data_IF_825446782241
#
_entry.id   IF_825446782241
#
_cell.length_a   1.000
_cell.length_b   1.000
_cell.length_c   1.000
_cell.angle_alpha   90.00
_cell.angle_beta   90.00
_cell.angle_gamma   90.00
#
_symmetry.space_group_name_H-M   'P 1'
#
loop_
_entity.id
_entity.type
_entity.pdbx_description
1 polymer ?
#
# COMPACT_ATOMS: atom_id res chain seq x y z
N UNK A 1 -0.65 -17.50 16.62
CA UNK A 1 -1.99 -16.90 16.70
C UNK A 1 -3.24 -18.25 15.98
N UNK A 2 -4.11 -18.50 16.42
CA UNK A 2 -4.99 -19.22 15.78
C UNK A 2 -5.97 -18.97 14.58
N UNK A 3 -5.89 -20.03 13.67
CA UNK A 3 -6.84 -19.09 12.33
C UNK A 3 -8.06 -18.52 12.50
N UNK A 4 -8.79 -18.72 13.51
CA UNK A 4 -9.96 -18.10 13.78
C UNK A 4 -9.21 -16.45 13.85
N UNK A 5 -8.65 -15.80 14.52
CA UNK A 5 -7.50 -15.01 15.15
C UNK A 5 -7.09 -13.94 13.89
N UNK A 6 -6.39 -14.65 12.86
CA UNK A 6 -5.84 -14.53 11.68
C UNK A 6 -6.68 -13.79 10.24
N UNK A 7 -8.32 -14.29 10.23
CA UNK A 7 -8.95 -14.33 9.79
C UNK A 7 -9.60 -12.96 10.30
N UNK A 8 -9.80 -12.59 11.22
CA UNK A 8 -10.69 -11.73 12.05
C UNK A 8 -9.76 -10.84 11.55
N UNK A 9 -8.48 -10.73 11.70
CA UNK A 9 -7.32 -9.66 11.54
C UNK A 9 -7.56 -8.57 10.69
N UNK A 10 -7.20 -9.42 9.51
CA UNK A 10 -7.58 -10.17 7.96
C UNK A 10 -8.76 -8.81 7.55
N UNK A 11 -10.01 -9.00 7.89
CA UNK A 11 -11.13 -9.14 7.92
C UNK A 11 -11.21 -7.52 8.41
N UNK A 12 -10.49 -7.33 9.90
CA UNK A 12 -10.57 -5.66 9.79
C UNK A 12 -9.92 -4.93 9.04
N UNK A 13 -8.54 -5.35 8.47
CA UNK A 13 -7.44 -4.39 7.73
C UNK A 13 -8.25 -4.29 6.40
N UNK A 14 -9.30 -5.25 5.66
CA UNK A 14 -9.79 -5.03 4.52
C UNK A 14 -10.94 -4.16 4.64
N UNK A 15 -11.78 -4.27 5.80
CA UNK A 15 -12.72 -3.54 6.51
C UNK A 15 -12.42 -1.82 6.08
N UNK A 16 -11.13 -1.87 7.10
CA UNK A 16 -10.33 -0.40 6.83
C UNK A 16 -9.74 0.49 6.00
N UNK A 17 -9.32 -0.55 4.42
CA UNK A 17 -9.12 -0.29 3.73
C UNK A 17 -10.60 0.37 2.68
N UNK A 18 -11.83 -0.71 2.68
CA UNK A 18 -12.52 -0.13 2.54
C UNK A 18 -13.39 1.39 3.08
N UNK A 19 -13.05 1.78 4.10
CA UNK A 19 -13.98 2.92 4.99
C UNK A 19 -12.79 3.74 4.67
N UNK A 20 -11.79 4.20 4.39
CA UNK A 20 -10.80 4.37 3.78
C UNK A 20 -10.79 4.87 2.08
N UNK A 21 -10.82 4.18 1.56
CA UNK A 21 -11.81 4.35 0.13
C UNK A 21 -12.60 5.17 0.25
N UNK A 22 -13.82 5.25 0.97
CA UNK A 22 -15.05 5.99 1.04
C UNK A 22 -14.68 7.19 1.56
N UNK A 23 -13.88 7.44 2.37
CA UNK A 23 -14.04 9.08 3.59
C UNK A 23 -12.66 9.21 3.66
N UNK A 24 -11.57 8.37 3.02
CA UNK A 24 -10.31 8.77 3.85
C UNK A 24 -9.79 8.36 5.26
N UNK A 25 -8.55 8.43 5.38
CA UNK A 25 -7.80 8.35 6.45
C UNK A 25 -8.05 8.77 7.30
N UNK A 26 -8.26 10.44 7.69
CA UNK A 26 -8.63 11.18 8.71
C UNK A 26 -9.94 10.56 9.30
N UNK A 27 -11.00 11.04 8.54
CA UNK A 27 -12.72 10.75 9.01
C UNK A 27 -12.63 8.99 9.33
N UNK A 28 -12.46 8.53 8.71
CA UNK A 28 -12.04 6.80 9.37
C UNK A 28 -12.53 6.47 10.13
N UNK A 29 -13.10 6.03 11.72
CA UNK A 29 -13.01 5.31 12.36
C UNK A 29 -13.19 3.90 12.69
N UNK A 30 -12.96 3.36 14.18
CA UNK A 30 -13.27 1.92 14.29
C UNK A 30 -14.41 1.22 14.47
N UNK A 31 -15.22 2.54 14.45
CA UNK A 31 -16.43 1.71 14.57
C UNK A 31 -17.41 1.15 13.15
N UNK A 32 -16.45 2.30 12.10
CA UNK A 32 -17.57 1.92 10.67
C UNK A 32 -16.16 1.11 10.33
N UNK A 33 -15.08 0.56 10.77
CA UNK A 33 -14.21 -0.36 10.24
C UNK A 33 -14.64 -1.69 10.74
N UNK A 34 -15.19 -1.31 12.32
CA UNK A 34 -15.75 -3.26 12.95
C UNK A 34 -17.25 -3.20 11.71
N UNK A 35 -18.01 -1.98 11.72
CA UNK A 35 -19.40 -2.39 10.88
C UNK A 35 -19.24 -3.05 9.13
N UNK A 36 -18.07 -2.14 8.50
CA UNK A 36 -17.51 -2.77 7.22
C UNK A 36 -16.76 -4.35 7.34
N UNK A 37 -15.59 -4.60 8.44
CA UNK A 37 -15.40 -5.90 8.48
C UNK A 37 -16.41 -7.03 9.09
N UNK A 38 -17.77 -6.46 9.39
CA UNK A 38 -18.39 -7.36 9.97
C UNK A 38 -17.85 -8.10 11.51
N UNK A 39 -17.55 -7.24 12.03
CA UNK A 39 -16.81 -7.88 13.40
C UNK A 39 -17.58 -7.19 14.59
N UNK A 40 -17.48 -7.17 15.97
CA UNK A 40 -18.15 -6.89 17.26
C UNK A 40 -17.07 -5.62 17.20
N UNK A 41 -16.98 -4.58 17.37
CA UNK A 41 -16.44 -2.84 18.37
C UNK A 41 -15.28 -3.96 19.11
N UNK A 42 -15.57 -4.54 20.25
CA UNK A 42 -14.71 -5.70 20.94
C UNK A 42 -13.70 -6.24 20.23
N UNK A 43 -14.35 -7.25 19.31
CA UNK A 43 -12.93 -7.89 18.06
C UNK A 43 -12.15 -7.04 17.53
N UNK A 44 -12.53 -5.51 17.16
CA UNK A 44 -11.43 -4.44 16.44
C UNK A 44 -10.37 -4.15 17.73
N UNK A 45 -11.01 -3.43 18.27
CA UNK A 45 -9.95 -3.12 20.03
C UNK A 45 -8.85 -4.80 20.77
N UNK A 46 -9.49 -6.05 20.17
CA UNK A 46 -8.79 -6.81 20.67
C UNK A 46 -7.60 -7.19 19.45
N UNK A 47 -7.98 -6.84 18.48
CA UNK A 47 -6.58 -7.13 17.49
C UNK A 47 -5.48 -5.65 17.54
N UNK A 48 -6.38 -4.64 17.87
CA UNK A 48 -5.52 -3.20 17.48
C UNK A 48 -5.91 -2.25 18.63
N UNK A 49 -5.09 -1.25 19.55
CA UNK A 49 -5.34 -0.52 20.50
C UNK A 49 -5.92 0.47 19.81
N UNK A 50 -5.49 0.92 18.65
CA UNK A 50 -6.32 2.37 18.42
C UNK A 50 -5.86 2.54 16.86
N UNK A 51 -6.43 3.48 16.33
CA UNK A 51 -6.22 3.56 14.74
C UNK A 51 -5.17 3.43 14.47
N UNK A 52 -4.52 4.40 15.08
CA UNK A 52 -2.63 4.96 14.63
C UNK A 52 -2.05 3.10 14.25
N UNK A 53 -2.17 2.71 15.28
CA UNK A 53 -1.59 0.77 14.96
C UNK A 53 -2.17 0.30 14.23
N UNK A 54 -3.26 0.14 13.77
CA UNK A 54 -4.26 -0.64 12.81
C UNK A 54 -3.94 -0.09 11.22
N UNK A 55 -3.58 1.61 11.23
CA UNK A 55 -3.51 1.81 9.85
C UNK A 55 -1.79 1.95 9.44
N UNK A 56 -0.83 1.51 10.26
CA UNK A 56 0.50 1.46 10.19
C UNK A 56 0.71 -0.20 10.13
N UNK A 57 -0.04 -1.50 10.81
CA UNK A 57 -0.40 -2.70 10.28
C UNK A 57 -1.25 -2.50 8.74
N UNK A 58 -2.29 -2.31 8.31
CA UNK A 58 -2.94 -1.97 7.03
C UNK A 58 -1.56 -1.77 5.93
N UNK A 59 -0.71 -0.48 6.59
CA UNK A 59 0.20 -0.56 5.64
C UNK A 59 1.25 -1.41 5.19
N UNK A 60 2.26 -2.12 6.54
CA UNK A 60 2.68 -2.86 6.37
C UNK A 60 2.37 -4.07 5.50
N UNK A 61 0.60 -4.56 5.97
CA UNK A 61 0.03 -5.48 5.11
C UNK A 61 0.06 -5.20 3.69
N UNK A 62 0.12 -4.45 3.11
CA UNK A 62 -0.11 -3.91 1.50
C UNK A 62 1.46 -3.40 1.05
N UNK A 63 2.29 -3.40 1.90
CA UNK A 63 4.17 -3.20 1.37
C UNK A 63 3.88 -4.85 1.20
N UNK A 64 3.72 -5.78 2.00
CA UNK A 64 4.00 -7.51 1.68
C UNK A 64 2.84 -7.80 0.66
N UNK A 65 2.21 -7.40 0.73
CA UNK A 65 1.06 -7.94 -0.42
C UNK A 65 1.31 -7.40 -2.01
N UNK A 66 2.00 -6.40 -2.18
CA UNK A 66 2.82 -6.08 -3.62
C UNK A 66 4.23 -6.35 -3.76
N UNK A 67 4.64 -6.29 -2.74
CA UNK A 67 5.98 -7.27 -2.91
C UNK A 67 6.03 -8.69 -3.38
N UNK A 68 5.02 -9.26 -2.50
CA UNK A 68 4.79 -10.45 -3.07
C UNK A 68 3.87 -10.76 -4.61
N UNK A 69 3.56 -9.74 -4.80
CA UNK A 69 3.03 -9.57 -6.27
C UNK A 69 3.96 -9.52 -7.14
N UNK A 70 4.47 -8.45 -6.70
CA UNK A 70 6.30 -8.51 -7.74
C UNK A 70 7.10 -9.56 -7.47
N UNK A 71 7.46 -10.37 -6.89
CA UNK A 71 8.25 -11.39 -6.92
C UNK A 71 7.88 -12.40 -7.27
N UNK A 72 6.28 -12.94 -7.20
CA UNK A 72 5.76 -13.99 -8.54
C UNK A 72 5.61 -13.54 -9.60
N UNK A 73 5.85 -12.42 -10.02
CA UNK A 73 5.86 -12.01 -11.56
C UNK A 73 7.16 -12.48 -12.41
N UNK A 74 7.12 -13.11 -13.76
CA UNK A 74 8.12 -13.78 -14.67
C UNK A 74 9.36 -13.13 -14.46
N UNK A 75 9.06 -11.82 -14.65
CA UNK A 75 10.31 -10.93 -15.16
C UNK A 75 10.17 -9.11 -14.81
N UNK A 76 11.50 -8.43 -14.46
CA UNK A 76 11.25 -6.78 -13.96
C UNK A 76 9.92 -6.21 -14.46
N UNK A 77 9.82 -6.05 -15.79
CA UNK A 77 8.88 -5.41 -16.55
C UNK A 77 7.46 -5.25 -16.13
N UNK A 78 6.76 -7.08 -16.05
CA UNK A 78 5.92 -7.31 -15.62
C UNK A 78 5.68 -7.28 -13.83
N UNK A 79 6.83 -6.89 -13.03
CA UNK A 79 6.78 -6.59 -11.47
C UNK A 79 6.79 -5.31 -12.07
N UNK A 80 6.91 -4.67 -12.05
CA UNK A 80 6.90 -2.96 -12.51
C UNK A 80 5.76 -2.94 -12.92
N UNK A 81 4.63 -3.35 -13.63
CA UNK A 81 3.38 -3.08 -14.67
C UNK A 81 2.63 -3.04 -13.38
N UNK A 82 2.35 -4.48 -12.96
CA UNK A 82 1.65 -4.85 -11.53
C UNK A 82 1.81 -3.40 -10.60
N UNK A 83 2.83 -3.38 -9.88
CA UNK A 83 2.85 -2.64 -9.25
C UNK A 83 2.53 -0.95 -9.21
N UNK A 84 2.91 -0.83 -10.59
CA UNK A 84 2.39 0.66 -11.05
C UNK A 84 0.68 0.81 -10.84
N UNK A 85 0.25 -0.48 -11.91
CA UNK A 85 -1.00 -0.45 -12.12
C UNK A 85 -2.16 -0.68 -10.66
N UNK A 86 -1.33 -1.19 -9.49
CA UNK A 86 -1.90 -1.44 -8.26
C UNK A 86 -1.75 -0.47 -7.61
N UNK A 87 -0.56 0.48 -7.14
CA UNK A 87 -0.63 2.21 -7.09
C UNK A 87 -1.52 3.16 -7.59
N UNK A 88 -1.73 2.95 -8.74
CA UNK A 88 -2.26 3.71 -9.70
C UNK A 88 -3.98 3.60 -9.91
N UNK A 89 -4.63 2.56 -9.44
CA UNK A 89 -6.01 2.20 -9.35
C UNK A 89 -6.43 2.31 -7.95
N UNK A 90 -5.30 2.56 -6.97
CA UNK A 90 -6.06 1.84 -5.61
C UNK A 90 -6.79 3.09 -5.15
N UNK A 91 -8.20 2.64 -4.25
CA UNK A 91 -9.16 3.75 -4.73
C UNK A 91 -9.02 4.22 -2.98
N UNK A 92 -8.19 3.74 -2.50
CA UNK A 92 -7.79 4.05 -0.53
C UNK A 92 -6.95 5.17 -1.02
N UNK A 93 -6.09 5.12 -1.79
CA UNK A 93 -4.47 5.74 -2.03
C UNK A 93 -5.01 7.35 -2.84
N UNK A 94 -6.05 6.71 -4.02
CA UNK A 94 -7.08 7.94 -4.81
C UNK A 94 -7.92 9.39 -3.61
N UNK A 95 -8.43 8.48 -2.95
CA UNK A 95 -9.50 9.11 -1.90
C UNK A 95 -8.28 9.89 -0.91
N UNK A 96 -7.22 9.34 -0.57
CA UNK A 96 -6.49 10.08 1.19
C UNK A 96 -5.78 11.24 0.12
N UNK A 97 -5.35 10.95 -1.42
CA UNK A 97 -4.78 12.66 -1.79
C UNK A 97 -5.82 13.77 -2.03
N UNK A 98 -7.10 13.46 -2.13
CA UNK A 98 -8.22 14.14 -2.07
C UNK A 98 -8.38 14.86 -0.58
N UNK A 99 -8.46 13.88 0.21
CA UNK A 99 -9.04 14.43 1.41
C UNK A 99 -7.98 14.73 2.16
N UNK A 100 -6.74 14.08 2.81
CA UNK A 100 -5.60 14.20 3.55
C UNK A 100 -4.63 14.18 2.59
N UNK A 101 -4.38 15.33 1.88
CA UNK A 101 -3.17 15.61 1.19
C UNK A 101 -2.01 15.95 1.59
N UNK A 102 -2.23 16.62 2.94
CA UNK A 102 -1.08 16.70 3.89
C UNK A 102 -0.38 15.47 4.33
N UNK A 103 -1.03 14.71 4.93
CA UNK A 103 -0.57 13.14 5.11
C UNK A 103 0.22 12.47 4.16
N UNK A 104 -0.62 12.98 2.92
CA UNK A 104 0.05 11.90 1.85
C UNK A 104 1.63 12.73 1.66
N UNK A 105 1.70 14.54 1.46
CA UNK A 105 2.95 14.51 1.61
C UNK A 105 3.94 14.55 2.97
N UNK A 106 3.62 14.13 3.93
CA UNK A 106 4.16 14.06 4.85
C UNK A 106 4.10 12.53 4.68
N UNK A 107 3.80 11.56 4.40
CA UNK A 107 4.28 10.00 3.95
C UNK A 107 5.20 9.92 2.47
N UNK A 108 4.93 10.96 1.78
CA UNK A 108 6.35 10.70 0.83
C UNK A 108 7.50 11.60 1.02
N UNK A 109 7.57 12.64 1.52
CA UNK A 109 8.69 13.71 2.20
C UNK A 109 9.64 13.25 3.32
N UNK A 110 8.92 12.04 4.11
CA UNK A 110 9.43 10.99 5.31
C UNK A 110 9.93 9.96 4.77
N UNK A 111 11.76 10.25 4.64
CA UNK A 111 12.46 8.76 4.36
C UNK A 111 13.06 7.98 5.49
N UNK A 112 13.13 8.49 6.89
CA UNK A 112 13.72 7.62 8.02
C UNK A 112 12.61 6.71 8.81
N UNK A 113 11.25 6.33 8.12
CA UNK A 113 10.10 5.61 8.97
C UNK A 113 10.70 4.03 8.92
N UNK A 114 10.34 3.07 9.48
CA UNK A 114 10.51 1.66 9.47
C UNK A 114 9.71 1.36 8.04
N UNK A 115 8.60 1.61 7.63
CA UNK A 115 8.25 1.89 6.66
C UNK A 115 8.77 1.92 5.31
N UNK A 116 9.30 3.26 5.24
CA UNK A 116 10.48 3.50 3.88
C UNK A 116 11.92 2.91 3.82
N UNK A 117 12.31 2.18 5.35
CA UNK A 117 13.39 0.81 5.51
C UNK A 117 12.69 -0.31 4.81
N UNK A 118 11.47 -0.40 5.02
CA UNK A 118 10.93 -1.81 4.48
C UNK A 118 10.43 -1.91 3.11
N UNK A 119 10.18 -0.81 2.65
CA UNK A 119 9.91 -0.43 1.16
C UNK A 119 11.01 -0.50 0.31
N UNK A 120 12.18 -0.08 1.10
CA UNK A 120 13.35 0.20 0.24
C UNK A 120 14.04 -1.48 0.29
N UNK A 121 14.01 -2.07 1.37
CA UNK A 121 14.62 -3.13 1.29
C UNK A 121 13.81 -4.32 0.41
N UNK A 122 12.11 -4.09 0.07
CA UNK A 122 11.64 -5.16 -0.65
C UNK A 122 12.04 -4.57 -2.39
N UNK A 123 11.97 -3.25 -2.74
CA UNK A 123 12.33 -3.18 -3.77
C UNK A 123 13.69 -3.70 -4.04
N UNK A 124 14.36 -2.87 -3.75
CA UNK A 124 16.13 -3.67 -3.59
C UNK A 124 16.17 -5.19 -3.88
N UNK A 125 15.43 -5.99 -3.42
CA UNK A 125 15.21 -7.48 -3.02
C UNK A 125 14.78 -7.96 -4.47
N UNK A 126 13.82 -7.05 -4.87
CA UNK A 126 13.09 -7.46 -6.55
C UNK A 126 13.95 -6.95 -7.76
N UNK A 127 14.29 -5.53 -7.32
CA UNK A 127 15.31 -5.14 -8.61
C UNK A 127 16.63 -4.81 -8.68
N UNK A 128 17.17 -5.08 -7.47
CA UNK A 128 18.64 -4.88 -7.06
C UNK A 128 19.02 -3.68 -5.97
N UNK A 129 20.11 -3.89 -5.41
CA UNK A 129 19.98 -2.88 -4.15
C UNK A 129 20.53 -1.29 -4.81
N UNK A 130 21.05 -1.39 -6.71
CA UNK A 130 21.44 -0.06 -7.19
C UNK A 130 19.75 0.85 -7.73
N UNK A 131 18.73 0.21 -7.86
CA UNK A 131 17.58 0.21 -9.00
C UNK A 131 16.63 0.44 -7.91
N UNK A 132 16.38 0.02 -6.57
CA UNK A 132 15.29 0.06 -5.95
C UNK A 132 15.01 1.82 -5.81
N UNK A 133 15.92 2.40 -4.78
CA UNK A 133 15.63 3.72 -5.34
C UNK A 133 14.90 4.85 -6.54
N UNK A 134 15.48 4.33 -7.55
CA UNK A 134 14.81 4.65 -8.58
C UNK A 134 13.75 3.96 -8.81
N UNK A 135 12.70 3.32 -8.91
CA UNK A 135 11.95 2.04 -8.79
C UNK A 135 10.88 2.84 -8.31
N UNK A 136 11.23 3.07 -6.40
CA UNK A 136 10.49 3.76 -5.43
C UNK A 136 10.06 5.22 -6.12
N UNK A 137 11.02 6.00 -6.43
CA UNK A 137 11.09 7.78 -7.11
C UNK A 137 9.77 7.38 -8.12
N UNK A 138 9.75 6.62 -9.14
CA UNK A 138 8.56 6.21 -10.17
C UNK A 138 7.40 5.49 -9.77
N UNK A 139 7.32 4.74 -8.51
CA UNK A 139 5.87 4.59 -7.80
C UNK A 139 5.26 5.59 -7.31
N UNK A 140 6.48 6.31 -6.40
CA UNK A 140 5.74 7.65 -5.85
C UNK A 140 5.15 9.13 -6.58
N UNK A 141 5.54 8.80 -7.65
CA UNK A 141 5.31 10.27 -8.82
C UNK A 141 3.52 9.71 -9.07
N UNK A 142 3.52 8.40 -9.03
CA UNK A 142 2.02 7.93 -9.49
C UNK A 142 0.91 7.73 -7.81
N UNK A 143 1.20 8.14 -7.19
CA UNK A 143 0.48 8.67 -5.60
C UNK A 143 -0.32 9.86 -6.26
N UNK A 144 0.65 11.17 -6.93
CA UNK A 144 0.07 12.48 -7.05
C UNK A 144 -0.03 12.50 -8.54
N UNK A 145 0.10 11.73 -9.52
CA UNK A 145 -0.17 11.63 -10.69
C UNK A 145 0.02 10.02 -11.18
N UNK A 146 -1.63 9.52 -10.94
CA UNK A 146 -1.67 7.64 -11.45
C UNK A 146 -2.06 7.69 -12.97
N UNK A 147 -1.37 6.34 -13.78
CA UNK A 147 -1.10 6.07 -15.02
C UNK A 147 -2.32 4.89 -15.10
N UNK A 148 -2.74 5.18 -16.47
CA UNK A 148 -3.68 4.27 -16.83
C UNK A 148 -2.98 2.78 -17.26
N UNK A 149 -3.81 1.61 -17.08
CA UNK A 149 -2.93 0.70 -17.57
C UNK A 149 -1.78 0.21 -18.76
N UNK A 150 -2.38 1.52 -19.71
CA UNK A 150 -1.57 1.01 -20.72
C UNK A 150 -0.02 1.75 -20.74
N UNK A 151 -0.23 2.67 -19.76
CA UNK A 151 0.79 3.66 -19.51
C UNK A 151 1.91 2.93 -18.17
N UNK A 152 1.03 2.26 -17.83
CA UNK A 152 1.70 1.65 -16.25
C UNK A 152 2.61 0.36 -17.49
N UNK A 153 2.09 0.00 -18.21
CA UNK A 153 2.78 -1.10 -19.39
C UNK A 153 3.54 -0.45 -19.59
N UNK A 154 3.69 0.78 -20.43
CA UNK A 154 4.68 1.32 -21.74
C UNK A 154 6.21 1.60 -20.78
N UNK A 155 5.85 2.46 -19.61
CA UNK A 155 6.73 3.16 -18.48
C UNK A 155 7.74 1.93 -18.28
N UNK A 156 7.11 0.56 -17.32
CA UNK A 156 7.35 -0.59 -16.83
C UNK A 156 8.68 -1.12 -17.89
N UNK A 157 8.26 -1.29 -18.83
CA UNK A 157 9.03 -2.00 -20.09
C UNK A 157 9.99 -1.02 -19.97
N UNK A 158 9.70 0.50 -20.36
CA UNK A 158 10.94 1.58 -20.62
C UNK A 158 12.06 1.49 -19.54
N UNK A 159 11.48 1.13 -18.37
CA UNK A 159 12.37 1.55 -17.06
C UNK A 159 12.86 0.27 -16.53
N UNK A 160 12.26 -0.88 -17.07
CA UNK A 160 12.81 -2.22 -16.35
C UNK A 160 14.32 -2.82 -17.78
N UNK A 161 14.09 -1.93 -18.94
CA UNK A 161 15.34 -1.66 -19.68
C UNK A 161 16.23 -1.06 -19.26
N UNK A 162 16.41 0.18 -18.79
CA UNK A 162 17.26 1.01 -17.73
C UNK A 162 17.64 0.05 -16.46
N UNK A 163 17.16 -1.04 -16.15
CA UNK A 163 17.91 -1.63 -14.88
C UNK A 163 18.46 -2.24 -15.06
N UNK A 164 19.67 -2.49 -15.07
CA UNK A 164 20.88 -2.99 -15.28
C UNK A 164 20.81 -4.16 -13.53
#
# INVERSE_FOLDING_TARGET
MSAATQRSREAILAGAKIVIAEVGSYESNMMDIAARAQVSRATVYNHFVDKEEMMNTLLESEIDRLAAMAKASPDKAEALAILSREISSDPALRTMVRTDPTDIAAFVTVSESMHWAHIARELSAIFGPSNGGLVLRWLLGQIGAPLTSDESARQAEALAKALV
#
